data_IF_493141962658
#
_entry.id   IF_493141962658
#
_cell.length_a   1.000
_cell.length_b   1.000
_cell.length_c   1.000
_cell.angle_alpha   90.00
_cell.angle_beta   90.00
_cell.angle_gamma   90.00
#
_symmetry.space_group_name_H-M   'P 1'
#
loop_
_entity.id
_entity.type
_entity.pdbx_description
1 polymer ?
#
# COMPACT_ATOMS: atom_id res chain seq x y z
N UNK A 1 5.53 17.08 22.86
CA UNK A 1 5.93 18.29 22.00
C UNK A 1 6.07 18.21 20.64
N UNK A 2 7.05 19.47 20.23
CA UNK A 2 7.03 19.30 18.62
C UNK A 2 7.50 17.92 17.93
N UNK A 3 8.33 17.52 18.54
CA UNK A 3 9.23 16.46 18.21
C UNK A 3 8.29 14.81 18.22
N UNK A 4 7.18 14.81 19.07
CA UNK A 4 6.77 13.53 19.27
C UNK A 4 5.35 13.93 18.11
N UNK A 5 5.19 15.56 17.60
CA UNK A 5 4.62 15.20 16.76
C UNK A 5 4.53 14.79 15.59
N UNK A 6 5.57 15.39 15.20
CA UNK A 6 6.51 14.20 13.86
C UNK A 6 6.93 13.91 13.56
N UNK A 7 7.00 12.81 15.11
CA UNK A 7 7.04 11.00 15.21
C UNK A 7 5.80 10.50 14.53
N UNK A 8 4.66 11.27 15.38
CA UNK A 8 3.39 10.77 14.81
C UNK A 8 2.97 11.25 13.40
N UNK A 9 3.37 12.27 12.84
CA UNK A 9 3.46 12.59 11.22
C UNK A 9 3.79 11.12 10.33
N UNK A 10 5.19 11.20 10.61
CA UNK A 10 6.00 10.28 10.08
C UNK A 10 5.20 8.66 9.86
N UNK A 11 5.00 8.33 11.25
CA UNK A 11 4.38 7.00 11.32
C UNK A 11 3.25 6.65 10.78
N UNK A 12 2.08 7.75 11.07
CA UNK A 12 0.97 7.75 10.64
C UNK A 12 0.75 7.71 8.98
N UNK A 13 1.81 8.33 8.02
CA UNK A 13 1.82 8.68 6.63
C UNK A 13 2.12 7.26 6.10
N UNK A 14 3.41 6.75 6.40
CA UNK A 14 3.73 5.28 6.38
C UNK A 14 3.05 4.20 6.51
N UNK A 15 1.90 4.34 7.59
CA UNK A 15 0.76 3.24 7.96
C UNK A 15 -0.30 3.79 6.69
N UNK A 16 -0.64 4.93 6.57
CA UNK A 16 -1.82 5.24 5.34
C UNK A 16 -1.10 4.76 3.95
N UNK A 17 -0.30 4.92 3.76
CA UNK A 17 0.63 4.36 2.52
C UNK A 17 0.34 3.06 2.55
N UNK A 18 0.71 2.34 3.46
CA UNK A 18 0.61 1.24 3.72
C UNK A 18 -0.31 0.30 3.20
N UNK A 19 -1.48 0.81 4.68
CA UNK A 19 -3.24 0.37 4.38
C UNK A 19 -3.35 0.78 3.28
N UNK A 20 -3.47 1.92 2.42
CA UNK A 20 -4.33 2.04 1.25
C UNK A 20 -3.81 1.58 0.11
N UNK A 21 -2.50 1.22 0.46
CA UNK A 21 -1.80 0.41 -0.74
C UNK A 21 -2.32 -1.48 -0.75
N UNK A 22 -2.82 -1.59 0.12
CA UNK A 22 -3.12 -2.54 0.22
C UNK A 22 -2.29 -4.01 1.53
N UNK A 23 -1.47 -3.32 1.88
CA UNK A 23 -0.68 -4.26 2.71
C UNK A 23 -1.97 -4.49 3.99
N UNK A 24 -1.40 -5.58 4.86
CA UNK A 24 -2.34 -5.99 5.45
C UNK A 24 -1.92 -5.37 6.62
N UNK A 25 -3.29 -5.14 8.32
CA UNK A 25 -3.21 -4.67 9.11
C UNK A 25 -1.95 -4.93 9.91
N UNK A 26 -1.66 -6.32 10.33
CA UNK A 26 -0.77 -6.52 11.17
C UNK A 26 0.30 -6.47 10.52
N UNK A 27 0.90 -6.40 9.45
CA UNK A 27 2.15 -6.06 8.60
C UNK A 27 1.82 -4.41 9.40
N UNK A 28 1.19 -3.69 9.15
CA UNK A 28 1.50 -2.13 8.94
C UNK A 28 1.69 -1.82 10.92
N UNK A 29 0.81 -2.10 11.33
CA UNK A 29 0.96 -1.79 12.93
C UNK A 29 2.43 -2.18 13.23
N UNK A 30 3.01 -3.79 13.06
CA UNK A 30 4.80 -4.14 13.08
C UNK A 30 5.69 -3.11 12.56
N UNK A 31 5.31 -2.29 11.03
CA UNK A 31 5.79 -1.02 10.63
C UNK A 31 6.19 -0.07 11.38
N UNK A 32 4.70 0.52 12.15
CA UNK A 32 4.47 1.74 13.36
C UNK A 32 5.38 1.17 14.64
N UNK A 33 5.18 0.19 15.07
CA UNK A 33 5.60 -0.61 16.34
C UNK A 33 7.30 -0.25 15.86
N UNK A 34 7.93 -0.59 15.21
CA UNK A 34 9.21 -0.40 14.58
C UNK A 34 9.87 0.74 14.42
N UNK A 35 9.03 1.49 14.19
CA UNK A 35 9.45 3.04 13.88
C UNK A 35 9.45 3.62 14.80
N UNK A 36 8.23 3.56 16.05
CA UNK A 36 8.31 4.41 17.25
C UNK A 36 9.55 3.91 18.63
N UNK A 37 9.56 2.48 18.48
CA UNK A 37 10.34 1.79 18.93
C UNK A 37 11.85 2.19 18.59
N UNK A 38 12.21 2.76 17.83
CA UNK A 38 13.80 3.04 17.39
C UNK A 38 13.58 4.24 17.77
N UNK A 39 12.63 5.38 17.49
CA UNK A 39 12.76 6.63 18.44
C UNK A 39 12.40 6.94 19.38
N UNK A 40 12.01 5.96 20.58
CA UNK A 40 12.67 6.28 22.00
C UNK A 40 10.91 5.97 22.57
N UNK A 41 10.34 5.38 22.30
CA UNK A 41 9.01 5.10 22.26
C UNK A 41 8.47 3.66 22.35
N UNK A 42 9.39 2.49 22.87
CA UNK A 42 8.63 1.21 23.36
C UNK A 42 7.02 0.99 23.24
N UNK A 43 6.72 1.76 23.90
CA UNK A 43 5.69 1.41 25.11
C UNK A 43 4.55 2.00 23.84
N UNK A 44 4.80 2.62 22.88
CA UNK A 44 3.50 2.80 21.42
C UNK A 44 2.25 1.81 21.30
N UNK A 45 1.39 2.17 21.06
CA UNK A 45 0.08 1.09 20.60
C UNK A 45 -0.49 1.60 18.79
N UNK A 46 -0.48 0.99 18.31
CA UNK A 46 -1.24 1.15 17.19
C UNK A 46 -2.61 -0.03 17.05
N UNK A 47 -3.43 0.29 16.49
CA UNK A 47 -4.48 -0.40 16.29
C UNK A 47 -5.02 0.19 14.71
N UNK A 48 -5.04 -1.33 13.88
CA UNK A 48 -5.30 -0.99 12.45
C UNK A 48 -6.79 -1.68 11.83
N UNK A 49 -7.31 -1.51 11.10
CA UNK A 49 -8.50 -1.82 10.46
C UNK A 49 -8.94 -1.52 8.90
N UNK A 50 -9.50 -1.99 8.54
CA UNK A 50 -9.59 -2.02 6.93
C UNK A 50 -9.87 0.06 6.77
N UNK A 51 -10.30 0.46 7.81
CA UNK A 51 -11.44 1.62 7.47
C UNK A 51 -10.34 2.29 8.55
N UNK A 52 -9.51 2.57 9.61
CA UNK A 52 -9.35 3.25 10.63
C UNK A 52 -7.87 2.79 10.90
N UNK A 53 -7.09 3.58 11.33
CA UNK A 53 -5.67 3.88 11.68
C UNK A 53 -5.30 4.44 12.82
N UNK A 54 -5.28 3.94 14.20
CA UNK A 54 -4.92 4.55 15.06
C UNK A 54 -3.88 4.69 15.80
N UNK A 55 -2.74 5.33 16.47
CA UNK A 55 -1.85 5.35 16.64
C UNK A 55 -1.40 5.70 18.17
N UNK A 56 -1.15 5.92 18.68
CA UNK A 56 -0.65 6.27 20.55
C UNK A 56 0.94 6.25 20.78
N UNK A 57 1.59 7.15 21.27
CA UNK A 57 2.91 7.28 21.41
C UNK A 57 3.33 6.78 22.08
N UNK A 58 2.73 6.93 23.63
CA UNK A 58 2.60 6.49 24.91
C UNK A 58 1.20 6.46 25.53
N UNK A 59 1.34 5.97 27.02
CA UNK A 59 -0.10 6.21 27.60
C UNK A 59 -0.38 7.60 28.29
N UNK A 60 -0.04 8.71 28.14
CA UNK A 60 -0.39 9.89 28.67
C UNK A 60 -0.67 10.56 26.80
N UNK A 61 -0.11 10.15 25.59
CA UNK A 61 -0.04 10.86 24.85
C UNK A 61 -1.37 11.15 24.15
N UNK A 62 -2.23 11.67 23.40
CA UNK A 62 -3.34 12.03 22.62
C UNK A 62 -2.92 10.93 21.26
N UNK A 63 -4.21 10.41 21.13
CA UNK A 63 -4.17 9.40 19.81
C UNK A 63 -4.41 9.87 18.64
N UNK A 64 -4.14 10.04 17.63
CA UNK A 64 -3.95 9.66 16.29
C UNK A 64 -4.78 8.92 15.75
N UNK A 65 -5.59 9.44 14.93
CA UNK A 65 -7.18 8.59 14.46
C UNK A 65 -6.97 9.09 12.49
N UNK A 66 -6.67 8.26 11.52
CA UNK A 66 -6.83 8.58 10.48
C UNK A 66 -8.21 7.31 9.70
N UNK A 67 -8.65 7.83 8.91
CA UNK A 67 -9.98 6.90 8.57
C UNK A 67 -9.45 6.82 7.07
N UNK A 68 -9.51 5.73 6.36
CA UNK A 68 -9.35 5.63 5.40
C UNK A 68 -10.88 5.26 4.36
N UNK A 69 -10.47 6.33 3.49
CA UNK A 69 -11.61 6.21 2.28
C UNK A 69 -11.16 5.02 1.10
N UNK A 70 -10.56 5.10 0.72
CA UNK A 70 -10.03 4.19 -0.58
C UNK A 70 -8.43 3.34 -0.26
N UNK A 71 -8.70 2.09 -0.92
CA UNK A 71 -7.75 1.23 -1.22
C UNK A 71 -7.53 0.82 -2.37
N UNK A 72 -6.21 0.66 -2.99
CA UNK A 72 -5.87 -0.09 -4.21
C UNK A 72 -4.51 -0.80 -3.85
N UNK A 73 -4.42 -1.63 -4.65
CA UNK A 73 -3.19 -2.97 -4.94
C UNK A 73 -2.03 -1.61 -5.39
N UNK A 74 -0.97 -1.32 -4.58
CA UNK A 74 0.25 -0.11 -5.25
C UNK A 74 1.45 -1.65 -4.34
N UNK A 75 2.00 -2.33 -4.82
CA UNK A 75 3.12 -2.92 -4.55
C UNK A 75 4.46 -2.44 -4.48
N UNK A 76 4.27 -1.21 -5.00
CA UNK A 76 5.48 -0.46 -5.38
C UNK A 76 5.75 0.70 -4.28
N UNK A 77 4.54 1.23 -3.74
CA UNK A 77 4.13 1.89 -2.51
C UNK A 77 4.59 1.23 -1.03
N UNK A 78 3.89 0.04 -1.09
CA UNK A 78 4.44 -0.94 -0.09
C UNK A 78 5.86 -0.97 0.02
N UNK A 79 6.72 -1.21 -1.09
CA UNK A 79 7.98 -1.76 -0.71
C UNK A 79 8.70 -0.30 -0.39
N UNK A 80 8.55 1.20 -1.48
CA UNK A 80 8.92 2.14 -0.62
C UNK A 80 8.92 2.33 0.80
N UNK A 81 8.28 2.63 1.19
CA UNK A 81 7.51 2.67 2.60
C UNK A 81 8.17 1.75 3.95
N UNK A 82 8.04 0.58 3.22
CA UNK A 82 9.04 -0.43 3.82
C UNK A 82 10.72 0.14 3.88
N UNK A 83 10.82 0.58 2.98
CA UNK A 83 12.18 0.54 2.51
C UNK A 83 12.81 2.07 3.91
N UNK A 84 11.53 2.68 3.45
CA UNK A 84 11.61 3.84 4.50
C UNK A 84 11.86 4.01 5.94
N UNK A 85 10.85 2.66 6.38
CA UNK A 85 10.70 2.21 7.76
C UNK A 85 12.21 1.66 7.99
N UNK A 86 12.82 0.72 7.41
CA UNK A 86 13.65 0.39 7.47
C UNK A 86 14.97 1.26 7.59
N UNK A 87 15.46 2.47 7.01
CA UNK A 87 16.40 3.12 6.71
C UNK A 87 16.20 4.41 8.21
N UNK A 88 15.17 4.19 8.94
CA UNK A 88 14.82 4.72 9.84
C UNK A 88 15.47 4.14 11.24
N UNK A 89 15.03 2.92 10.90
CA UNK A 89 15.04 2.00 12.19
C UNK A 89 16.68 1.78 11.94
N UNK A 90 17.32 1.99 11.11
CA UNK A 90 18.74 1.60 11.00
C UNK A 90 19.74 3.04 11.55
N UNK A 91 19.00 3.78 11.42
CA UNK A 91 19.50 5.43 11.61
C UNK A 91 19.97 5.90 10.40
N UNK A 92 19.86 5.84 9.02
CA UNK A 92 20.63 6.09 7.41
C UNK A 92 19.49 7.36 7.16
N UNK A 93 18.63 7.30 8.49
CA UNK A 93 18.03 8.59 7.58
C UNK A 93 17.05 9.29 8.92
N UNK A 94 16.47 10.50 8.55
CA UNK A 94 16.38 11.48 9.59
C UNK A 94 14.80 11.56 9.61
N UNK A 95 13.95 12.01 10.27
CA UNK A 95 12.48 12.17 10.66
C UNK A 95 12.25 13.37 9.52
N UNK A 96 12.73 14.14 9.19
CA UNK A 96 12.36 15.40 8.06
C UNK A 96 13.02 14.58 6.94
N UNK A 97 13.93 14.29 6.76
CA UNK A 97 13.67 13.43 5.38
C UNK A 97 12.64 12.34 4.93
N UNK A 98 12.61 11.79 6.21
CA UNK A 98 11.29 10.65 6.28
C UNK A 98 10.13 11.04 5.95
N UNK A 99 9.49 11.88 6.12
CA UNK A 99 8.26 13.15 6.07
C UNK A 99 8.25 12.62 5.02
N UNK A 100 9.12 13.90 4.36
CA UNK A 100 9.13 14.63 2.83
C UNK A 100 9.13 13.62 2.28
N UNK A 101 10.37 12.22 2.12
CA UNK A 101 9.84 11.26 0.90
C UNK A 101 8.71 10.21 0.88
N UNK A 102 7.92 10.33 2.23
CA UNK A 102 6.99 9.37 2.66
C UNK A 102 5.54 10.25 1.92
N UNK A 103 5.83 12.18 2.37
CA UNK A 103 4.54 12.25 1.34
C UNK A 103 4.58 12.55 0.01
N UNK A 104 6.00 12.21 -0.84
CA UNK A 104 6.48 12.24 -2.37
C UNK A 104 5.65 10.73 -2.92
N UNK A 105 5.77 9.74 -1.99
CA UNK A 105 5.21 8.27 -2.21
C UNK A 105 3.80 8.35 -2.38
N UNK A 106 3.64 8.80 -1.14
CA UNK A 106 1.70 9.07 -0.78
C UNK A 106 1.05 9.45 -1.74
N UNK A 107 1.88 10.98 -2.75
CA UNK A 107 1.17 11.73 -3.78
C UNK A 107 1.41 11.06 -5.18
N UNK A 108 2.35 10.23 -5.35
CA UNK A 108 3.35 9.76 -6.35
C UNK A 108 1.53 8.50 -6.86
N UNK A 109 1.70 8.85 -8.67
CA UNK A 109 0.29 8.24 -9.04
C UNK A 109 1.28 7.13 -9.69
N UNK A 110 0.39 5.90 -10.09
CA UNK A 110 0.92 4.97 -10.72
C UNK A 110 0.76 5.15 -12.32
N UNK A 111 2.00 5.15 -13.30
CA UNK A 111 1.79 5.44 -14.06
C UNK A 111 2.01 4.01 -14.90
N UNK A 112 1.29 3.61 -15.66
CA UNK A 112 1.90 2.02 -16.42
C UNK A 112 0.93 1.98 -17.71
N UNK A 113 1.99 1.97 -18.26
CA UNK A 113 1.66 2.37 -19.77
C UNK A 113 0.95 1.27 -20.16
N UNK A 114 -0.39 1.33 -21.03
CA UNK A 114 -1.27 0.68 -21.40
C UNK A 114 -0.98 -0.63 -22.08
N UNK A 115 -0.12 -0.39 -22.73
CA UNK A 115 0.57 -1.67 -23.48
C UNK A 115 1.23 -2.84 -22.76
N UNK A 116 2.13 -2.44 -21.56
CA UNK A 116 2.53 -3.47 -20.69
C UNK A 116 1.48 -3.87 -20.08
N UNK A 117 0.09 -3.45 -19.93
CA UNK A 117 -0.91 -3.91 -19.28
C UNK A 117 -1.49 -5.43 -20.11
N UNK A 118 -1.62 -5.05 -21.22
CA UNK A 118 -1.61 -5.71 -22.07
C UNK A 118 -0.89 -6.98 -22.22
N UNK A 119 0.47 -6.87 -22.59
CA UNK A 119 1.09 -8.00 -22.33
C UNK A 119 1.13 -9.00 -21.40
N UNK A 120 1.07 -8.15 -19.65
CA UNK A 120 1.02 -8.74 -18.54
C UNK A 120 -0.45 -9.72 -18.43
N UNK A 121 -1.35 -9.30 -18.97
CA UNK A 121 -2.85 -9.98 -19.20
C UNK A 121 -2.60 -11.18 -20.13
N UNK A 122 -1.95 -10.97 -20.73
CA UNK A 122 -2.03 -12.26 -21.64
C UNK A 122 -1.01 -13.27 -21.50
N UNK A 123 0.09 -13.13 -20.90
CA UNK A 123 0.67 -13.94 -19.87
C UNK A 123 -0.09 -15.14 -18.75
N UNK A 124 -1.00 -13.95 -18.39
CA UNK A 124 -1.65 -14.30 -16.72
C UNK A 124 -2.77 -15.51 -17.38
N UNK A 125 -3.68 -14.34 -18.57
CA UNK A 125 -4.86 -15.74 -19.02
C UNK A 125 -3.98 -17.19 -19.46
N UNK A 126 -3.38 -16.88 -20.48
CA UNK A 126 -2.06 -18.46 -20.73
C UNK A 126 -1.96 -19.53 -19.78
N UNK A 127 -1.17 -18.62 -18.42
CA UNK A 127 -0.68 -19.24 -17.46
C UNK A 127 -1.96 -19.92 -16.38
N UNK A 128 -3.18 -19.22 -16.35
CA UNK A 128 -4.46 -19.51 -16.06
C UNK A 128 -5.09 -21.03 -17.19
N UNK A 129 -5.04 -21.09 -18.08
CA UNK A 129 -5.54 -22.12 -19.51
C UNK A 129 -4.38 -22.99 -19.00
N UNK A 130 -3.61 -23.56 -18.35
CA UNK A 130 -2.18 -24.16 -18.44
C UNK A 130 -2.93 -25.13 -17.05
N UNK A 131 -2.91 -23.87 -16.05
CA UNK A 131 -3.65 -24.30 -14.45
C UNK A 131 -4.61 -24.95 -14.64
N UNK A 132 -5.64 -24.85 -15.71
CA UNK A 132 -6.68 -25.72 -15.80
C UNK A 132 -7.06 -26.63 -16.32
N UNK A 133 -5.63 -27.20 -17.10
CA UNK A 133 -6.00 -28.33 -18.00
C UNK A 133 -5.92 -28.11 -19.50
N UNK A 134 -6.46 -26.36 -19.96
CA UNK A 134 -6.94 -26.20 -21.05
C UNK A 134 -5.93 -26.45 -22.38
N UNK A 135 -6.02 -26.84 -23.12
CA UNK A 135 -5.11 -27.01 -24.49
C UNK A 135 -4.33 -25.43 -25.58
N UNK A 136 -3.46 -25.72 -25.73
CA UNK A 136 -2.96 -24.51 -27.18
C UNK A 136 -3.64 -24.05 -27.60
N UNK A 137 -4.29 -24.75 -27.93
CA UNK A 137 -6.03 -24.47 -29.74
C UNK A 137 -6.90 -23.41 -28.51
N UNK A 138 -6.94 -23.65 -27.20
CA UNK A 138 -7.82 -22.23 -26.36
C UNK A 138 -7.51 -21.40 -25.96
N UNK A 139 -6.00 -20.82 -26.31
CA UNK A 139 -5.61 -19.66 -25.93
C UNK A 139 -6.27 -18.28 -26.29
N UNK A 140 -6.76 -18.49 -27.65
CA UNK A 140 -7.57 -17.77 -28.71
C UNK A 140 -8.69 -17.08 -27.76
N UNK A 141 -9.48 -18.40 -27.63
CA UNK A 141 -10.86 -18.14 -26.41
C UNK A 141 -10.34 -17.70 -25.53
N UNK A 142 -9.42 -18.22 -24.82
CA UNK A 142 -8.82 -17.86 -23.35
C UNK A 142 -8.69 -16.09 -23.32
N UNK A 143 -7.87 -15.50 -24.40
CA UNK A 143 -7.53 -14.04 -24.56
C UNK A 143 -9.09 -13.27 -24.75
N UNK A 144 -10.11 -14.03 -25.44
CA UNK A 144 -10.91 -13.13 -26.00
C UNK A 144 -11.61 -13.12 -24.50
N UNK A 145 -11.92 -14.07 -23.97
CA UNK A 145 -12.75 -13.97 -22.69
C UNK A 145 -12.10 -13.02 -21.75
N UNK A 146 -10.86 -13.33 -21.58
CA UNK A 146 -9.73 -12.26 -20.51
C UNK A 146 -10.21 -10.55 -20.94
N UNK A 147 -10.41 -10.09 -22.43
CA UNK A 147 -10.21 -9.61 -22.78
C UNK A 147 -11.68 -8.88 -22.64
N UNK A 148 -12.98 -9.54 -23.02
CA UNK A 148 -14.66 -9.22 -22.54
C UNK A 148 -14.15 -9.04 -21.11
N UNK A 149 -13.96 -10.07 -19.97
CA UNK A 149 -13.34 -9.70 -18.51
C UNK A 149 -13.39 -8.38 -18.00
N UNK A 150 -11.40 -7.91 -18.64
CA UNK A 150 -11.69 -6.66 -18.59
C UNK A 150 -12.40 -5.70 -18.87
N UNK A 151 -13.10 -5.87 -19.97
CA UNK A 151 -13.64 -4.28 -20.65
C UNK A 151 -15.27 -4.41 -19.77
N UNK A 152 -15.52 -5.42 -18.80
CA UNK A 152 -16.85 -5.17 -18.30
C UNK A 152 -16.29 -4.34 -16.63
N UNK A 153 -15.06 -4.87 -16.16
CA UNK A 153 -14.68 -4.26 -15.17
C UNK A 153 -14.12 -2.44 -15.60
N UNK A 154 -13.65 -2.45 -16.50
CA UNK A 154 -13.43 -1.13 -16.81
C UNK A 154 -14.76 -0.28 -16.87
N UNK A 155 -15.90 -0.99 -17.73
CA UNK A 155 -17.01 -0.45 -18.02
C UNK A 155 -18.16 0.26 -16.49
N UNK A 156 -17.60 -0.83 -15.35
CA UNK A 156 -18.42 -1.12 -14.45
C UNK A 156 -17.55 0.20 -13.32
N UNK A 157 -16.43 0.03 -13.02
CA UNK A 157 -15.49 0.66 -12.60
C UNK A 157 -15.71 2.27 -13.16
N UNK A 158 -15.81 3.05 -14.08
CA UNK A 158 -16.47 4.34 -14.61
C UNK A 158 -17.52 4.51 -14.43
N UNK A 159 -18.88 3.51 -14.16
CA UNK A 159 -19.87 4.26 -13.51
C UNK A 159 -20.26 4.51 -12.01
N UNK A 160 -19.65 3.57 -11.47
CA UNK A 160 -19.35 4.06 -10.33
C UNK A 160 -18.74 4.70 -10.05
N UNK A 161 -17.85 5.69 -10.49
CA UNK A 161 -17.30 6.49 -10.12
C UNK A 161 -17.20 7.66 -11.24
N UNK A 162 -18.83 7.71 -11.93
CA UNK A 162 -19.88 8.50 -12.63
C UNK A 162 -20.37 9.40 -11.38
#
# INVERSE_FOLDING_TARGET
TSREALIKDVVMIAARILLESGAEGTRVEDTMARIATKLGYPESNSFVTNTVIEFVLHNEAYPRLYRIKTRDTNLIKISQANEISRQITNGTMTLEEAKYQLEEIYVAKRDSSLPFKGIAAAIIATSFLYLQGGRLVDIITAVLAGTIGYLVVEILDRKLHA
#
